data_IF_842441445492
#
_entry.id   IF_842441445492
#
_cell.length_a   1.000
_cell.length_b   1.000
_cell.length_c   1.000
_cell.angle_alpha   90.00
_cell.angle_beta   90.00
_cell.angle_gamma   90.00
#
_symmetry.space_group_name_H-M   'P 1'
#
loop_
_entity.id
_entity.type
_entity.pdbx_description
1 polymer ?
#
# COMPACT_ATOMS: atom_id res chain seq x y z
N UNK A 1 17.99 6.88 -3.43
CA UNK A 1 17.08 7.94 -2.51
C UNK A 1 18.19 8.87 -1.35
N UNK A 2 17.42 10.26 -1.83
CA UNK A 2 18.27 10.92 -0.66
C UNK A 2 18.54 10.34 0.55
N UNK A 3 18.91 10.55 0.94
CA UNK A 3 19.93 10.01 2.11
C UNK A 3 19.57 10.92 3.48
N UNK A 4 18.48 12.08 3.02
CA UNK A 4 18.24 12.70 4.20
C UNK A 4 17.10 12.54 4.74
N UNK A 5 16.94 13.04 6.24
CA UNK A 5 15.70 12.29 6.60
C UNK A 5 14.49 12.89 6.62
N UNK A 6 13.67 12.22 6.96
CA UNK A 6 12.14 12.37 6.55
C UNK A 6 11.55 13.25 7.64
N UNK A 7 11.02 14.77 6.68
CA UNK A 7 10.70 15.75 7.36
C UNK A 7 9.06 16.08 7.25
N UNK A 8 8.62 16.50 8.82
CA UNK A 8 7.14 16.42 8.50
C UNK A 8 6.59 17.33 7.66
N UNK A 9 6.70 18.22 7.25
CA UNK A 9 6.34 18.83 5.72
C UNK A 9 6.70 18.06 4.51
N UNK A 10 6.82 17.41 4.43
CA UNK A 10 6.71 16.46 3.25
C UNK A 10 5.99 15.51 3.26
N UNK A 11 4.91 15.19 4.06
CA UNK A 11 4.14 14.47 4.30
C UNK A 11 2.72 15.06 3.49
N UNK A 12 2.53 14.06 2.82
CA UNK A 12 1.30 14.92 1.59
C UNK A 12 -0.02 13.83 1.63
N UNK A 13 -0.10 12.84 2.41
CA UNK A 13 -1.09 11.84 2.28
C UNK A 13 -1.62 11.07 3.42
N UNK A 14 -3.18 11.11 3.52
CA UNK A 14 -3.46 10.48 4.65
C UNK A 14 -3.72 9.19 3.98
N UNK A 15 -3.22 7.97 4.84
CA UNK A 15 -3.32 6.45 4.51
C UNK A 15 -3.65 5.81 5.45
N UNK A 16 -4.33 4.44 5.57
CA UNK A 16 -4.72 3.15 6.27
C UNK A 16 -4.52 2.17 6.08
N UNK A 17 -3.71 1.65 6.76
CA UNK A 17 -2.95 0.30 6.83
C UNK A 17 -3.91 -0.61 7.24
N UNK A 18 -3.68 -1.82 6.52
CA UNK A 18 -4.79 -2.93 6.83
C UNK A 18 -4.11 -4.52 6.31
N UNK A 19 -4.68 -5.65 6.97
CA UNK A 19 -4.57 -6.79 6.32
C UNK A 19 -5.13 -7.58 6.11
N UNK A 20 -4.98 -8.96 5.60
CA UNK A 20 -6.16 -10.00 5.54
C UNK A 20 -5.12 -10.73 6.69
N UNK A 21 -6.54 -11.31 7.56
CA UNK A 21 -6.04 -12.39 8.99
C UNK A 21 -6.81 -13.49 8.52
N UNK A 22 -5.98 -14.40 8.43
CA UNK A 22 -6.81 -15.82 7.83
C UNK A 22 -6.82 -16.40 9.45
N UNK A 23 -7.23 -17.48 9.86
CA UNK A 23 -7.06 -18.44 10.80
C UNK A 23 -8.27 -19.49 10.89
N UNK A 24 -8.03 -20.65 11.62
CA UNK A 24 -8.48 -21.95 11.62
C UNK A 24 -9.64 -21.58 13.27
N UNK A 25 -11.08 -22.12 13.30
CA UNK A 25 -12.06 -22.58 14.12
C UNK A 25 -11.45 -23.49 14.95
N UNK A 26 -12.21 -23.24 16.05
CA UNK A 26 -12.16 -24.77 17.27
C UNK A 26 -11.99 -26.43 16.43
N UNK A 27 -12.54 -26.59 15.57
CA UNK A 27 -12.99 -28.00 15.33
C UNK A 27 -11.80 -27.91 13.90
N UNK A 28 -10.92 -27.25 13.16
CA UNK A 28 -9.93 -26.82 12.42
C UNK A 28 -10.25 -26.33 11.09
N UNK A 29 -11.46 -25.51 10.80
CA UNK A 29 -12.50 -25.16 9.62
C UNK A 29 -11.58 -24.02 9.32
N UNK A 30 -11.39 -23.46 7.96
CA UNK A 30 -10.82 -22.28 7.44
C UNK A 30 -12.04 -21.02 7.74
N UNK A 31 -11.51 -20.22 8.57
CA UNK A 31 -12.57 -19.29 8.98
C UNK A 31 -12.42 -18.26 7.33
N UNK A 32 -13.49 -17.43 7.33
CA UNK A 32 -13.43 -16.26 6.46
C UNK A 32 -12.42 -14.95 7.00
N UNK A 33 -11.44 -15.28 5.51
CA UNK A 33 -10.38 -14.01 5.55
C UNK A 33 -11.08 -12.69 6.12
N UNK A 34 -10.73 -11.82 7.20
CA UNK A 34 -11.28 -10.34 7.22
C UNK A 34 -9.89 -9.77 7.06
N UNK A 35 -10.46 -8.53 6.70
CA UNK A 35 -9.62 -7.35 6.39
C UNK A 35 -9.59 -6.48 8.20
N UNK A 36 -8.21 -6.40 8.59
CA UNK A 36 -7.68 -5.42 10.11
C UNK A 36 -7.15 -4.39 9.81
N UNK A 37 -7.32 -3.36 10.61
CA UNK A 37 -7.10 -1.90 10.32
C UNK A 37 -6.07 -2.12 11.32
N UNK A 38 -4.83 -1.92 11.28
CA UNK A 38 -4.05 -1.24 11.91
C UNK A 38 -3.24 -0.25 12.07
N UNK A 39 -3.82 0.65 11.54
CA UNK A 39 -3.69 1.80 11.71
C UNK A 39 -4.35 2.89 10.68
N UNK A 40 -3.72 4.49 11.21
CA UNK A 40 -3.96 5.50 9.99
C UNK A 40 -2.87 6.12 10.32
N UNK A 41 -2.11 6.73 9.22
CA UNK A 41 -0.94 7.64 9.14
C UNK A 41 -0.90 8.72 8.00
N UNK A 42 0.20 9.65 8.09
CA UNK A 42 0.66 10.62 7.21
C UNK A 42 1.86 10.06 6.82
N UNK A 43 1.85 10.01 5.13
CA UNK A 43 2.99 10.05 4.30
C UNK A 43 3.35 10.60 3.74
N UNK A 44 4.37 10.58 3.29
CA UNK A 44 4.41 11.01 1.47
C UNK A 44 4.78 10.39 0.61
N UNK A 45 3.21 10.45 -0.38
CA UNK A 45 3.49 9.62 -1.63
C UNK A 45 4.12 10.33 -2.82
N UNK A 46 4.76 9.29 -3.56
CA UNK A 46 5.29 10.23 -4.68
C UNK A 46 4.80 8.77 -5.70
N UNK A 47 4.54 9.45 -6.73
CA UNK A 47 4.39 8.16 -8.13
C UNK A 47 5.93 8.06 -8.48
N UNK A 48 5.85 6.79 -9.03
CA UNK A 48 6.90 5.86 -9.61
C UNK A 48 6.79 6.50 -11.21
N UNK A 49 5.59 5.05 -11.34
CA UNK A 49 5.17 4.80 -12.54
C UNK A 49 3.76 4.79 -12.82
N UNK A 50 3.08 5.49 -14.04
CA UNK A 50 1.63 5.56 -13.72
C UNK A 50 0.75 5.80 -15.20
N UNK A 51 2.03 5.12 -16.23
CA UNK A 51 1.39 5.19 -18.35
C UNK A 51 0.69 3.91 -18.41
N UNK A 52 -0.46 3.71 -18.01
CA UNK A 52 -0.88 2.91 -18.68
C UNK A 52 -1.22 3.45 -20.56
N UNK A 53 -0.50 2.02 -21.08
CA UNK A 53 -0.40 1.56 -22.43
C UNK A 53 -1.16 1.05 -23.08
N UNK A 54 -2.28 0.85 -23.83
CA UNK A 54 -3.32 0.23 -24.03
C UNK A 54 -3.04 -0.13 -25.56
N UNK A 55 -1.71 -1.24 -25.89
CA UNK A 55 -1.81 -2.03 -26.82
C UNK A 55 -1.71 -3.72 -26.51
N UNK A 56 -2.19 -3.98 -27.17
CA UNK A 56 -2.75 -5.70 -26.63
C UNK A 56 -1.57 -6.63 -26.75
N UNK A 57 -0.29 -6.01 -26.84
CA UNK A 57 1.00 -7.24 -26.25
C UNK A 57 1.67 -6.69 -25.30
N UNK A 58 1.17 -5.71 -24.45
CA UNK A 58 2.33 -4.82 -23.38
C UNK A 58 1.35 -5.31 -21.89
N UNK A 59 2.15 -5.76 -20.77
CA UNK A 59 1.79 -6.05 -19.88
C UNK A 59 1.24 -4.48 -19.03
N UNK A 60 0.24 -4.83 -18.33
CA UNK A 60 -0.78 -3.84 -17.99
C UNK A 60 -0.29 -3.50 -17.14
N UNK A 61 0.04 -2.23 -17.19
CA UNK A 61 0.72 -1.16 -16.46
C UNK A 61 -0.02 -0.25 -14.86
N UNK A 62 0.81 -1.41 -14.15
CA UNK A 62 -0.29 -1.21 -12.76
C UNK A 62 0.39 0.16 -12.24
N UNK A 63 -0.71 1.60 -12.10
CA UNK A 63 0.17 2.60 -11.03
C UNK A 63 1.05 2.04 -10.05
N UNK A 64 2.62 2.87 -9.48
CA UNK A 64 3.54 1.99 -8.83
C UNK A 64 3.23 3.75 -8.01
N UNK A 65 3.49 3.36 -6.41
CA UNK A 65 3.62 4.54 -5.85
C UNK A 65 4.59 4.44 -4.68
N UNK A 66 5.28 5.34 -4.13
CA UNK A 66 5.62 5.25 -3.40
C UNK A 66 5.31 5.67 -2.06
N UNK A 67 5.27 5.08 -0.70
CA UNK A 67 5.18 6.07 0.60
C UNK A 67 6.01 5.90 1.45
N UNK A 68 6.66 7.27 1.81
CA UNK A 68 7.63 7.24 2.96
C UNK A 68 6.63 7.97 4.48
N UNK A 69 7.15 7.45 5.12
CA UNK A 69 6.31 7.47 6.44
C UNK A 69 7.28 6.88 8.06
N UNK A 70 7.16 7.58 9.01
CA UNK A 70 7.62 7.19 10.27
C UNK A 70 7.23 5.34 10.40
N UNK A 71 8.63 5.09 11.22
CA UNK A 71 8.49 3.50 11.25
C UNK A 71 7.31 2.56 12.07
N UNK A 72 6.50 1.58 11.24
CA UNK A 72 5.70 0.50 12.03
C UNK A 72 5.44 -0.72 11.11
N UNK A 73 4.94 -1.32 11.90
CA UNK A 73 4.47 -2.44 11.85
C UNK A 73 3.52 -2.47 10.15
N UNK A 74 3.98 -3.30 8.95
CA UNK A 74 3.64 -3.49 7.85
C UNK A 74 4.20 -4.35 6.63
N UNK A 75 3.90 -4.89 6.15
CA UNK A 75 4.31 -6.36 5.23
C UNK A 75 3.77 -6.01 4.21
N UNK A 76 4.65 -7.17 3.16
CA UNK A 76 4.27 -7.41 1.93
C UNK A 76 2.60 -7.89 1.83
N UNK A 77 1.85 -7.62 0.70
CA UNK A 77 0.78 -7.86 0.50
C UNK A 77 -0.59 -7.71 1.64
N UNK A 78 0.24 -6.14 2.48
CA UNK A 78 -0.67 -5.40 3.27
C UNK A 78 -1.48 -4.23 2.27
N UNK A 79 -2.36 -4.04 2.58
CA UNK A 79 -2.88 -2.60 1.66
C UNK A 79 -2.71 -1.37 2.29
N UNK A 80 -2.39 -0.30 1.43
CA UNK A 80 -2.09 0.90 2.14
C UNK A 80 -3.87 1.69 0.99
N UNK A 81 -4.66 2.05 1.76
CA UNK A 81 -5.77 2.82 1.61
C UNK A 81 -5.43 4.25 1.30
N UNK A 82 -5.70 5.19 0.67
CA UNK A 82 -5.60 6.48 0.05
C UNK A 82 -6.95 7.27 0.06
N UNK A 83 -7.18 8.28 -0.02
CA UNK A 83 -8.90 8.57 0.39
C UNK A 83 -9.31 8.09 -1.61
N UNK A 84 -8.68 8.04 -2.05
CA UNK A 84 -9.05 7.52 -3.60
C UNK A 84 -8.82 6.21 -4.48
N UNK A 85 -7.83 6.03 -3.91
CA UNK A 85 -7.09 4.69 -4.58
C UNK A 85 -6.90 3.43 -3.12
N UNK A 86 -6.47 1.85 -3.89
CA UNK A 86 -5.86 1.26 -2.87
C UNK A 86 -5.06 0.33 -3.54
N UNK A 87 -3.74 0.14 -2.97
CA UNK A 87 -2.90 -0.26 -3.22
C UNK A 87 -2.40 -1.62 -2.32
N UNK A 88 -1.65 -2.83 -2.53
CA UNK A 88 -1.16 -3.87 -2.21
C UNK A 88 0.18 -3.85 -1.96
N UNK A 89 1.03 -3.64 -1.16
CA UNK A 89 2.49 -3.32 -0.58
C UNK A 89 3.16 -4.89 -1.47
N UNK A 90 4.00 -4.32 -2.16
CA UNK A 90 4.70 -5.00 -2.77
C UNK A 90 6.55 -5.45 -2.59
N UNK A 91 6.98 -4.36 -1.57
CA UNK A 91 8.32 -4.13 -0.84
C UNK A 91 7.91 -2.41 0.78
N UNK A 92 8.67 -3.26 0.93
CA UNK A 92 9.29 -2.42 2.21
C UNK A 92 10.40 -2.54 2.55
N UNK A 93 11.44 -1.63 2.51
CA UNK A 93 12.41 -0.90 3.04
C UNK A 93 12.34 0.12 4.19
N UNK A 94 13.12 -0.78 5.50
CA UNK A 94 13.31 0.09 6.65
C UNK A 94 14.35 0.64 6.74
N UNK A 95 13.86 1.79 7.11
CA UNK A 95 15.33 2.77 7.61
C UNK A 95 15.54 2.89 8.67
N UNK A 96 16.56 3.74 9.66
CA UNK A 96 16.64 4.41 11.43
C UNK A 96 15.22 4.86 11.33
N UNK A 97 15.10 5.69 10.71
CA UNK A 97 13.55 7.18 10.88
C UNK A 97 12.70 6.69 9.67
N UNK A 98 12.20 6.20 9.18
CA UNK A 98 11.42 5.71 7.93
C UNK A 98 11.05 4.91 7.58
N UNK A 99 10.08 4.24 6.97
CA UNK A 99 9.97 2.92 6.09
C UNK A 99 9.52 3.71 4.58
N UNK A 100 10.09 2.91 3.93
CA UNK A 100 9.61 3.32 2.59
C UNK A 100 9.15 1.96 1.48
N UNK A 101 7.48 1.91 1.92
CA UNK A 101 6.50 1.26 0.90
C UNK A 101 6.69 1.45 -0.25
N UNK A 102 6.88 0.67 -1.18
CA UNK A 102 6.56 0.43 -2.43
C UNK A 102 4.53 -0.10 -3.18
N UNK A 103 4.07 0.70 -3.28
CA UNK A 103 2.63 -0.40 -3.51
C UNK A 103 2.48 -0.39 -5.28
N UNK A 104 1.47 -1.09 -5.52
CA UNK A 104 0.94 -1.03 -6.67
C UNK A 104 -0.59 -1.16 -6.74
N UNK A 105 -1.01 -0.34 -7.52
CA UNK A 105 -2.72 0.23 -7.48
C UNK A 105 -3.55 -1.30 -7.03
N UNK A 106 -4.41 -1.27 -6.87
CA UNK A 106 -5.34 -2.95 -6.96
C UNK A 106 -6.17 -2.04 -8.08
N UNK A 107 -6.30 -2.53 -9.17
CA UNK A 107 -6.94 -2.25 -10.51
C UNK A 107 -8.45 -2.94 -10.46
N UNK A 108 -8.63 -3.99 -9.30
CA UNK A 108 -10.17 -4.41 -9.11
C UNK A 108 -10.91 -3.76 -8.49
N UNK A 109 -10.41 -2.74 -7.41
CA UNK A 109 -11.59 -1.67 -6.83
C UNK A 109 -11.84 -0.31 -7.81
N UNK A 110 -11.31 -0.24 -8.60
CA UNK A 110 -11.32 1.20 -9.98
C UNK A 110 -12.55 0.79 -10.66
N UNK A 111 -13.26 -0.52 -10.52
CA UNK A 111 -14.55 -0.79 -10.69
C UNK A 111 -15.74 -0.16 -10.35
N UNK A 112 -15.66 0.24 -9.44
CA UNK A 112 -16.66 0.63 -8.67
C UNK A 112 -16.70 2.08 -8.24
N UNK A 113 -17.23 2.84 -9.50
CA UNK A 113 -17.85 4.00 -9.14
C UNK A 113 -19.02 3.92 -9.98
N UNK A 114 -20.22 4.21 -9.44
CA UNK A 114 -21.57 4.67 -10.05
C UNK A 114 -21.91 5.82 -10.17
#
# INVERSE_FOLDING_TARGET
MSDKPLRPGELNCRIKLSHIETGRGPLGEELPAREVLDGEAWAKKELVSGRKVRTLDQQQVVETCLFTLYPRAVDIDWKVATTNRIYTVRNVERLADRIVITGEADTRHDRVSN
#
